data_IF_947541872298
#
_entry.id   IF_947541872298
#
_cell.length_a   1.000
_cell.length_b   1.000
_cell.length_c   1.000
_cell.angle_alpha   90.00
_cell.angle_beta   90.00
_cell.angle_gamma   90.00
#
_symmetry.space_group_name_H-M   'P 1'
#
loop_
_entity.id
_entity.type
_entity.pdbx_description
1 polymer ?
#
# COMPACT_ATOMS: atom_id res chain seq x y z
N UNK A 1 -19.42 12.82 -20.26
CA UNK A 1 -18.74 13.41 -20.47
C UNK A 1 -17.35 12.47 -19.90
N UNK A 2 -16.76 11.94 -20.71
CA UNK A 2 -15.41 11.42 -20.16
C UNK A 2 -14.31 11.69 -19.78
N UNK A 3 -14.14 11.65 -18.54
CA UNK A 3 -13.03 12.13 -17.41
C UNK A 3 -11.54 11.30 -17.98
N UNK A 4 -11.08 11.60 -18.75
CA UNK A 4 -9.65 10.90 -18.94
C UNK A 4 -8.87 11.13 -17.86
N UNK A 5 -8.66 10.46 -16.62
CA UNK A 5 -7.70 10.27 -15.63
C UNK A 5 -6.47 9.88 -16.37
N UNK A 6 -5.74 10.93 -16.44
CA UNK A 6 -4.06 10.51 -17.14
C UNK A 6 -3.32 10.21 -15.98
N UNK A 7 -3.07 8.68 -15.78
CA UNK A 7 -2.27 7.85 -15.32
C UNK A 7 -0.81 8.90 -14.95
N UNK A 8 -0.25 8.24 -13.83
CA UNK A 8 1.22 8.81 -13.36
C UNK A 8 2.33 8.41 -14.23
N UNK A 9 2.10 7.07 -15.18
CA UNK A 9 2.88 6.46 -16.05
C UNK A 9 2.73 6.99 -17.10
N UNK A 10 1.91 8.17 -17.49
CA UNK A 10 2.18 8.92 -19.16
C UNK A 10 2.82 10.16 -18.54
N UNK A 11 3.29 10.86 -17.18
CA UNK A 11 3.68 12.04 -17.05
C UNK A 11 5.33 12.22 -16.97
N UNK A 12 5.79 10.96 -17.05
CA UNK A 12 7.74 11.15 -17.25
C UNK A 12 8.19 10.79 -18.58
N UNK A 13 7.09 11.06 -19.90
CA UNK A 13 7.68 10.89 -21.16
C UNK A 13 8.07 12.40 -21.91
N UNK A 14 7.67 13.37 -21.01
CA UNK A 14 7.74 14.61 -22.11
C UNK A 14 8.64 15.78 -21.58
N UNK A 15 9.52 15.09 -20.64
CA UNK A 15 10.69 16.66 -20.00
C UNK A 15 12.26 16.03 -20.83
N UNK A 16 12.20 16.01 -21.70
CA UNK A 16 13.68 15.98 -22.20
C UNK A 16 13.75 16.18 -23.96
N UNK A 17 14.09 17.71 -24.32
CA UNK A 17 14.82 18.10 -25.03
C UNK A 17 14.18 19.35 -25.12
N UNK A 18 15.38 20.50 -24.30
CA UNK A 18 16.11 21.52 -24.89
C UNK A 18 17.30 22.06 -24.14
N UNK A 19 18.21 21.86 -24.99
CA UNK A 19 19.46 22.39 -24.31
C UNK A 19 20.14 23.10 -24.85
N UNK A 20 20.73 24.04 -25.16
CA UNK A 20 22.06 24.52 -26.02
C UNK A 20 23.20 25.26 -24.78
N UNK A 21 23.87 24.91 -24.85
CA UNK A 21 25.24 25.72 -25.28
C UNK A 21 25.45 27.46 -24.78
N UNK A 22 26.61 27.46 -23.68
CA UNK A 22 26.96 28.88 -23.45
C UNK A 22 28.77 28.51 -22.95
N UNK A 23 29.40 28.41 -23.74
CA UNK A 23 31.14 28.75 -23.25
C UNK A 23 31.48 29.87 -23.05
N UNK A 24 31.70 30.54 -21.63
CA UNK A 24 32.71 31.22 -21.28
C UNK A 24 34.06 31.00 -20.60
N UNK A 25 35.33 31.31 -21.83
CA UNK A 25 36.56 31.18 -21.46
C UNK A 25 36.68 32.22 -20.02
N UNK A 26 37.55 32.34 -18.96
CA UNK A 26 38.42 33.20 -18.54
C UNK A 26 39.05 32.60 -17.47
N UNK A 27 40.82 32.70 -18.21
CA UNK A 27 42.07 32.63 -17.00
C UNK A 27 42.08 33.14 -15.82
N UNK A 28 42.69 32.19 -14.89
CA UNK A 28 43.78 32.39 -14.08
C UNK A 28 44.40 31.83 -12.86
N UNK A 29 45.62 31.07 -12.78
CA UNK A 29 46.20 31.03 -11.68
C UNK A 29 46.13 29.89 -10.74
N UNK A 30 47.04 29.12 -10.77
CA UNK A 30 48.05 28.45 -9.85
C UNK A 30 47.30 28.04 -8.55
N UNK A 31 47.80 26.63 -8.34
CA UNK A 31 48.14 26.07 -7.38
C UNK A 31 47.50 24.33 -6.70
N UNK A 32 47.56 23.30 -6.91
CA UNK A 32 47.72 22.01 -6.40
C UNK A 32 47.28 21.81 -5.31
N UNK A 33 45.95 20.90 -5.07
CA UNK A 33 46.78 19.85 -4.19
C UNK A 33 45.46 18.47 -4.48
N UNK A 34 46.30 17.41 -4.92
CA UNK A 34 45.25 16.24 -5.28
C UNK A 34 45.11 15.76 -4.29
N UNK A 35 43.39 15.72 -4.08
CA UNK A 35 42.82 14.55 -3.47
C UNK A 35 41.89 14.25 -4.48
N UNK A 36 42.35 12.75 -4.70
CA UNK A 36 41.07 11.95 -5.98
C UNK A 36 40.26 11.26 -4.58
N UNK A 37 39.67 11.73 -4.44
CA UNK A 37 38.10 10.72 -3.55
C UNK A 37 37.33 10.89 -4.89
N UNK A 38 37.65 9.60 -5.05
CA UNK A 38 36.91 7.95 -5.97
C UNK A 38 35.56 8.25 -5.40
N UNK A 39 34.46 9.28 -5.38
CA UNK A 39 33.49 9.28 -4.91
C UNK A 39 32.66 7.85 -5.91
N UNK A 40 32.68 7.10 -5.35
CA UNK A 40 31.54 5.76 -5.58
C UNK A 40 29.79 6.32 -5.73
N UNK A 41 29.92 5.98 -6.85
CA UNK A 41 28.38 7.03 -7.47
C UNK A 41 27.37 5.60 -7.05
N UNK A 42 27.19 5.40 -6.06
CA UNK A 42 26.60 4.41 -5.16
C UNK A 42 25.40 4.89 -6.37
N UNK A 43 24.52 4.05 -7.06
CA UNK A 43 23.15 4.11 -8.02
C UNK A 43 22.07 4.22 -6.76
N UNK A 44 21.94 5.75 -6.51
CA UNK A 44 20.23 5.88 -5.60
C UNK A 44 19.54 5.50 -6.44
N UNK A 45 19.17 3.89 -6.56
CA UNK A 45 17.83 3.60 -6.75
C UNK A 45 16.75 4.47 -6.30
N UNK A 46 15.84 4.54 -7.18
CA UNK A 46 14.46 5.56 -7.12
C UNK A 46 13.93 5.44 -5.95
N UNK A 47 13.79 5.58 -4.93
CA UNK A 47 13.13 5.41 -3.40
C UNK A 47 11.64 5.60 -3.76
N UNK A 48 10.83 4.71 -3.48
CA UNK A 48 9.83 4.48 -3.42
C UNK A 48 8.73 4.51 -2.66
N UNK A 49 7.87 4.81 -2.26
CA UNK A 49 7.27 4.95 -1.05
C UNK A 49 5.53 4.34 -1.33
N UNK A 50 5.54 3.35 -0.41
CA UNK A 50 3.94 2.53 -0.85
C UNK A 50 3.12 3.39 0.16
N UNK A 51 1.99 3.57 -0.60
CA UNK A 51 0.32 4.14 0.46
C UNK A 51 -0.02 2.53 0.88
N UNK A 52 -0.16 2.09 1.58
CA UNK A 52 -0.86 1.07 2.16
C UNK A 52 -2.04 1.25 3.03
N UNK A 53 -3.48 0.92 2.73
CA UNK A 53 -4.84 0.91 3.64
C UNK A 53 -4.94 -0.62 3.70
N UNK A 54 -4.57 -0.44 5.26
CA UNK A 54 -5.18 -1.97 6.01
C UNK A 54 -5.69 -1.94 7.71
N UNK A 55 -6.99 -2.61 7.47
CA UNK A 55 -7.41 -2.96 8.44
C UNK A 55 -6.86 -2.82 9.90
N UNK A 56 -7.53 -2.43 11.04
CA UNK A 56 -6.52 -2.10 11.89
C UNK A 56 -6.35 -2.96 12.70
N UNK A 57 -6.71 -4.54 12.53
CA UNK A 57 -6.21 -5.85 13.29
C UNK A 57 -4.93 -5.83 12.49
N UNK A 58 -4.65 -5.61 11.68
CA UNK A 58 -2.83 -5.92 10.70
C UNK A 58 -2.12 -4.88 10.97
N UNK A 59 -2.53 -3.85 12.05
CA UNK A 59 -1.44 -2.62 12.58
C UNK A 59 -0.11 -3.30 12.70
N UNK A 60 -0.03 -4.44 13.97
CA UNK A 60 0.99 -4.74 14.78
C UNK A 60 1.93 -5.67 13.85
N UNK A 61 1.19 -6.54 12.60
CA UNK A 61 1.79 -7.53 11.85
C UNK A 61 2.91 -6.92 10.49
N UNK A 62 2.21 -5.63 10.01
CA UNK A 62 2.41 -5.21 8.62
C UNK A 62 3.24 -3.92 9.38
N UNK A 63 3.63 -3.39 10.40
CA UNK A 63 4.97 -2.16 10.90
C UNK A 63 5.89 -3.41 10.71
N UNK A 64 5.69 -4.77 11.89
CA UNK A 64 6.94 -5.60 11.76
C UNK A 64 7.40 -6.62 10.49
N UNK A 65 6.87 -6.31 9.20
CA UNK A 65 6.96 -7.19 7.95
C UNK A 65 7.16 -5.55 6.94
N UNK A 66 7.03 -4.48 7.28
CA UNK A 66 7.59 -2.92 6.73
C UNK A 66 8.89 -2.82 6.82
N UNK A 67 9.09 -3.06 8.46
CA UNK A 67 10.89 -3.07 9.12
C UNK A 67 11.35 -3.86 8.48
N UNK A 68 11.45 -5.06 8.33
CA UNK A 68 12.26 -6.36 7.98
C UNK A 68 12.17 -5.88 6.39
N UNK A 69 11.07 -5.55 5.17
CA UNK A 69 11.11 -5.60 4.08
C UNK A 69 12.08 -4.48 3.86
N UNK A 70 12.24 -3.18 4.51
CA UNK A 70 12.79 -1.72 4.00
C UNK A 70 14.41 -2.01 4.59
N UNK A 71 14.59 -2.74 5.42
CA UNK A 71 15.96 -3.26 5.80
C UNK A 71 16.63 -4.20 4.68
N UNK A 72 15.59 -4.90 4.19
CA UNK A 72 16.27 -5.42 2.71
C UNK A 72 16.34 -4.82 1.48
N UNK A 73 15.15 -3.65 1.28
CA UNK A 73 15.15 -2.99 0.02
C UNK A 73 15.08 -1.24 0.67
N UNK A 74 16.31 -0.71 0.89
CA UNK A 74 16.27 0.40 1.60
C UNK A 74 15.72 1.39 0.75
N UNK A 75 15.37 1.02 -0.39
CA UNK A 75 14.59 2.27 -1.70
C UNK A 75 13.27 1.76 -1.36
N UNK A 76 12.71 1.27 -0.82
CA UNK A 76 11.40 1.16 -0.24
C UNK A 76 10.89 1.30 0.81
N UNK A 77 9.76 2.48 1.36
CA UNK A 77 9.38 2.71 2.39
C UNK A 77 8.13 2.75 2.24
N UNK A 78 6.89 2.53 3.59
CA UNK A 78 5.70 2.37 3.64
C UNK A 78 5.21 3.71 4.26
N UNK A 79 3.76 4.04 3.81
CA UNK A 79 3.01 4.84 4.62
C UNK A 79 1.74 4.37 4.86
N UNK A 80 1.57 3.89 5.96
CA UNK A 80 -0.03 3.37 6.56
C UNK A 80 -1.07 4.25 6.81
N UNK A 81 -2.07 3.41 6.54
CA UNK A 81 -3.07 4.47 7.14
C UNK A 81 -4.20 2.62 7.16
N UNK A 82 -4.20 2.92 9.04
CA UNK A 82 -5.00 1.52 9.79
C UNK A 82 -6.64 2.62 10.24
N UNK A 83 -7.49 1.59 9.21
CA UNK A 83 -8.96 1.58 9.75
C UNK A 83 -9.25 0.88 9.66
N UNK A 84 -11.03 0.87 10.15
CA UNK A 84 -11.80 -0.10 9.88
C UNK A 84 -12.05 -0.38 7.96
N UNK A 85 -12.30 -1.75 7.43
CA UNK A 85 -12.13 -1.61 5.99
C UNK A 85 -13.26 -1.13 5.48
N UNK A 86 -14.34 -0.35 6.12
CA UNK A 86 -15.22 0.57 5.42
C UNK A 86 -14.70 1.71 5.76
N UNK A 87 -14.35 2.35 6.17
CA UNK A 87 -13.87 3.56 6.26
C UNK A 87 -12.86 3.36 5.03
N UNK A 88 -11.78 2.97 4.96
CA UNK A 88 -11.06 3.04 3.99
C UNK A 88 -11.43 2.64 2.72
N UNK A 89 -12.29 1.74 2.79
CA UNK A 89 -13.00 1.90 1.13
C UNK A 89 -13.72 3.17 0.88
N UNK A 90 -14.46 3.62 1.83
CA UNK A 90 -14.90 5.07 1.71
C UNK A 90 -13.93 6.33 1.33
N UNK A 91 -12.37 6.23 1.77
CA UNK A 91 -11.59 7.41 1.70
C UNK A 91 -11.41 7.20 0.12
N UNK A 92 -10.98 5.64 -0.35
CA UNK A 92 -10.74 5.14 -2.01
C UNK A 92 -11.56 6.25 -2.75
N UNK A 93 -12.72 5.92 -2.25
CA UNK A 93 -13.69 6.44 -3.17
C UNK A 93 -13.96 8.02 -3.21
N UNK A 94 -13.62 8.56 -2.41
CA UNK A 94 -13.28 9.95 -1.85
C UNK A 94 -12.19 10.36 -3.05
N UNK A 95 -11.12 9.19 -3.09
CA UNK A 95 -10.06 10.08 -4.19
C UNK A 95 -8.82 9.85 -3.18
N UNK A 96 -8.84 9.24 -1.85
CA UNK A 96 -7.96 9.41 -1.10
C UNK A 96 -6.65 7.81 -2.31
N UNK A 97 -5.31 8.78 -2.33
CA UNK A 97 -4.09 7.73 -3.14
C UNK A 97 -3.94 6.63 -1.65
N UNK A 98 -3.97 5.30 -2.58
CA UNK A 98 -3.68 3.97 -2.15
C UNK A 98 -3.20 3.45 -3.09
N UNK A 99 -1.68 2.28 -2.78
CA UNK A 99 -1.49 1.70 -3.81
C UNK A 99 -1.62 0.30 -3.53
N UNK A 100 -1.88 -0.27 -2.25
CA UNK A 100 -2.05 -1.47 -1.67
C UNK A 100 -3.72 -0.86 -0.35
N UNK A 101 -4.05 -1.94 -1.04
CA UNK A 101 -6.02 -2.26 -0.04
C UNK A 101 -5.61 -3.54 0.48
N UNK A 102 -5.82 -3.54 2.05
CA UNK A 102 -5.68 -5.05 2.69
C UNK A 102 -6.84 -4.91 3.63
N UNK A 103 -8.21 -5.45 3.02
CA UNK A 103 -8.99 -5.37 3.67
C UNK A 103 -9.72 -6.76 4.61
N UNK A 104 -10.05 -6.60 5.86
CA UNK A 104 -10.22 -7.61 6.27
C UNK A 104 -11.59 -8.32 6.07
N UNK A 105 -12.80 -7.67 5.42
CA UNK A 105 -13.58 -8.99 4.60
C UNK A 105 -13.46 -8.29 3.51
N UNK A 106 -14.07 -9.49 2.25
CA UNK A 106 -14.14 -9.64 1.00
C UNK A 106 -15.66 -8.62 0.50
N UNK A 107 -16.61 -8.04 1.27
CA UNK A 107 -17.28 -7.29 1.03
C UNK A 107 -17.17 -6.37 0.17
N UNK A 108 -16.43 -5.36 1.25
CA UNK A 108 -15.51 -4.46 1.36
C UNK A 108 -14.37 -4.31 -0.46
N UNK A 109 -13.44 -5.21 -0.72
CA UNK A 109 -12.85 -5.21 -1.87
C UNK A 109 -14.17 -5.48 -2.71
N UNK A 110 -14.92 -6.32 -2.92
CA UNK A 110 -15.88 -6.51 -3.79
C UNK A 110 -16.79 -5.65 -4.28
N UNK A 111 -17.06 -4.68 -3.34
CA UNK A 111 -17.66 -3.36 -3.67
C UNK A 111 -16.71 -2.08 -4.31
N UNK A 112 -15.27 -2.32 -4.48
CA UNK A 112 -14.64 -1.29 -5.50
C UNK A 112 -14.32 -2.36 -6.78
N UNK A 113 -14.70 -3.21 -6.87
CA UNK A 113 -13.97 -4.20 -7.63
C UNK A 113 -15.00 -4.41 -8.87
N UNK A 114 -15.06 -3.49 -10.70
CA UNK A 114 -15.55 -3.48 -11.13
C UNK A 114 -16.22 -4.71 -12.03
N UNK A 115 -15.45 -6.55 -11.80
CA UNK A 115 -16.19 -7.62 -11.97
C UNK A 115 -16.97 -8.16 -10.92
N UNK A 116 -17.12 -7.67 -9.67
CA UNK A 116 -18.63 -8.19 -8.86
C UNK A 116 -20.05 -7.64 -9.48
N UNK A 117 -20.83 -8.41 -9.37
CA UNK A 117 -22.17 -8.80 -9.49
C UNK A 117 -22.54 -6.94 -9.58
N UNK A 118 -23.78 -6.78 -10.05
CA UNK A 118 -24.19 -5.36 -9.74
C UNK A 118 -24.95 -5.38 -8.32
N UNK A 119 -25.44 -6.23 -7.71
CA UNK A 119 -25.94 -6.57 -6.26
C UNK A 119 -24.93 -5.87 -5.31
N UNK A 120 -23.46 -6.31 -5.68
CA UNK A 120 -22.67 -6.48 -4.81
C UNK A 120 -21.90 -4.44 -4.87
N UNK A 121 -21.48 -3.88 -6.43
CA UNK A 121 -21.00 -3.43 -6.75
C UNK A 121 -22.23 -1.95 -7.76
N UNK A 122 -23.18 -1.47 -7.01
CA UNK A 122 -24.31 -0.85 -7.94
C UNK A 122 -24.05 -0.05 -8.76
N UNK A 123 -22.66 0.66 -7.68
CA UNK A 123 -22.64 2.13 -8.32
C UNK A 123 -21.46 1.98 -9.48
N UNK A 124 -21.06 0.63 -9.76
CA UNK A 124 -19.75 -0.07 -10.60
C UNK A 124 -18.49 0.60 -11.12
N UNK A 125 -18.11 0.85 -9.23
CA UNK A 125 -16.75 1.56 -8.80
C UNK A 125 -15.80 0.26 -9.28
N UNK A 126 -14.62 1.17 -10.04
CA UNK A 126 -13.31 0.57 -10.61
C UNK A 126 -12.21 1.05 -9.90
N UNK A 127 -11.60 0.52 -8.56
CA UNK A 127 -10.96 1.22 -7.97
C UNK A 127 -10.11 -0.36 -7.75
N UNK A 128 -10.18 -1.34 -8.22
CA UNK A 128 -9.21 -2.60 -7.65
C UNK A 128 -8.96 -2.94 -8.98
N UNK A 129 -7.41 -3.33 -9.19
CA UNK A 129 -7.19 -4.33 -10.29
C UNK A 129 -7.46 -5.61 -10.31
N UNK A 130 -8.63 -5.77 -10.81
CA UNK A 130 -9.14 -7.47 -10.27
C UNK A 130 -8.20 -8.39 -10.62
N UNK A 131 -6.90 -8.76 -11.24
CA UNK A 131 -5.83 -9.25 -11.88
C UNK A 131 -4.88 -9.66 -10.72
N UNK A 132 -4.94 -8.42 -10.14
CA UNK A 132 -3.76 -8.29 -8.72
C UNK A 132 -4.87 -8.45 -7.35
N UNK A 133 -5.54 -9.19 -7.37
CA UNK A 133 -6.45 -9.35 -6.30
C UNK A 133 -5.79 -11.08 -5.52
N UNK A 134 -5.62 -10.97 -4.26
CA UNK A 134 -5.04 -12.10 -3.62
C UNK A 134 -6.04 -12.29 -2.56
N UNK A 135 -6.47 -13.63 -2.15
CA UNK A 135 -7.13 -14.08 -0.57
C UNK A 135 -6.20 -14.30 0.38
N UNK A 136 -5.52 -13.81 0.76
CA UNK A 136 -4.25 -13.65 1.66
C UNK A 136 -4.33 -14.74 2.40
N UNK A 137 -5.35 -14.58 3.74
CA UNK A 137 -5.41 -15.12 4.49
C UNK A 137 -7.31 -15.19 4.88
N UNK A 138 -6.97 -16.34 5.61
CA UNK A 138 -8.60 -16.93 6.29
C UNK A 138 -8.50 -16.85 8.02
N UNK A 139 -9.67 -15.66 8.37
CA UNK A 139 -9.86 -15.90 9.85
C UNK A 139 -11.33 -16.94 10.31
N UNK A 140 -10.57 -17.73 11.00
CA UNK A 140 -11.74 -18.78 11.54
C UNK A 140 -11.99 -18.11 13.36
N UNK A 141 -13.55 -17.78 13.46
CA UNK A 141 -13.98 -17.59 14.71
C UNK A 141 -13.74 -19.11 15.70
N UNK A 142 -13.16 -18.94 16.54
CA UNK A 142 -13.25 -20.14 17.77
C UNK A 142 -13.88 -19.62 19.09
N UNK A 143 -14.86 -20.30 19.59
CA UNK A 143 -14.88 -20.78 21.06
C UNK A 143 -14.13 -21.10 22.27
N UNK A 144 -13.53 -20.32 22.93
CA UNK A 144 -12.54 -20.13 23.84
C UNK A 144 -13.39 -20.38 25.22
N UNK A 145 -13.21 -21.06 25.85
CA UNK A 145 -13.68 -21.28 27.27
C UNK A 145 -12.16 -21.21 28.43
N UNK A 146 -12.41 -20.81 29.36
CA UNK A 146 -10.91 -21.35 30.53
C UNK A 146 -10.92 -22.64 30.87
N UNK A 147 -9.56 -23.17 30.94
CA UNK A 147 -8.82 -24.56 31.16
C UNK A 147 -9.85 -25.06 32.32
N UNK A 148 -10.72 -25.93 32.52
CA UNK A 148 -11.22 -26.66 33.24
C UNK A 148 -12.23 -26.16 33.87
N UNK A 149 -12.67 -25.48 32.86
CA UNK A 149 -14.51 -25.01 32.98
C UNK A 149 -15.62 -26.06 33.17
N UNK A 150 -16.26 -25.91 33.94
CA UNK A 150 -17.25 -26.77 34.28
C UNK A 150 -18.66 -26.33 33.80
N UNK A 151 -18.87 -25.54 32.63
CA UNK A 151 -20.13 -25.01 32.58
C UNK A 151 -20.52 -25.80 31.20
N UNK A 152 -20.07 -26.81 30.90
CA UNK A 152 -20.47 -27.60 29.83
C UNK A 152 -20.61 -27.05 28.54
N UNK A 153 -19.92 -25.56 28.65
CA UNK A 153 -20.01 -24.34 26.98
C UNK A 153 -19.12 -25.09 26.29
N UNK A 154 -19.65 -26.35 25.19
CA UNK A 154 -18.78 -26.92 24.26
C UNK A 154 -19.19 -26.28 22.83
N UNK A 155 -19.87 -25.33 22.64
CA UNK A 155 -20.67 -25.56 21.37
C UNK A 155 -21.30 -23.68 21.42
N UNK A 156 -21.35 -22.97 20.18
CA UNK A 156 -22.19 -21.94 20.42
C UNK A 156 -23.76 -21.81 20.61
N UNK A 157 -24.15 -22.83 20.59
CA UNK A 157 -25.70 -23.37 20.74
C UNK A 157 -25.43 -23.60 22.25
N UNK A 158 -24.84 -24.55 22.94
CA UNK A 158 -24.52 -24.51 24.79
C UNK A 158 -23.94 -22.89 24.93
N UNK A 159 -23.37 -21.83 24.72
CA UNK A 159 -23.15 -20.55 24.90
C UNK A 159 -24.32 -19.79 25.02
N UNK A 160 -25.26 -19.82 24.07
CA UNK A 160 -26.82 -19.57 23.87
C UNK A 160 -27.55 -19.75 25.24
N UNK A 161 -27.60 -20.71 25.49
CA UNK A 161 -28.04 -20.54 26.82
C UNK A 161 -27.93 -20.85 28.12
N UNK A 162 -26.51 -20.32 28.09
CA UNK A 162 -25.87 -19.78 29.24
C UNK A 162 -26.07 -18.21 29.37
N UNK A 163 -26.51 -17.27 28.12
CA UNK A 163 -26.59 -16.27 27.72
C UNK A 163 -28.27 -15.13 28.58
#
# INVERSE_FOLDING_TARGET
MKTNLISRRNFLAVAGAVGAAAALTACGGAASSTASSTAASEAAGESVELIVFAAASLTKTLNAIAETYSAQNPGVTFRFNFDSSGTLKTQIQEGADCDLFLSAGQKQMNQLDITASADVNPDGLDFVDSATRVDLLENKVVLCVPEGSDKGIDSFDALAEHL
#
